data_IF_300588331520
#
_entry.id   IF_300588331520
#
_cell.length_a   1.000
_cell.length_b   1.000
_cell.length_c   1.000
_cell.angle_alpha   90.00
_cell.angle_beta   90.00
_cell.angle_gamma   90.00
#
_symmetry.space_group_name_H-M   'P 1'
#
loop_
_entity.id
_entity.type
_entity.pdbx_description
1 polymer ?
#
# COMPACT_ATOMS: atom_id res chain seq x y z
N UNK A 1 -15.95 2.21 -8.03
CA UNK A 1 -15.49 3.29 -6.65
C UNK A 1 -15.74 4.27 -6.01
N UNK A 2 -16.85 4.78 -5.47
CA UNK A 2 -17.44 5.48 -5.44
C UNK A 2 -16.76 6.96 -4.17
N UNK A 3 -15.64 7.04 -4.31
CA UNK A 3 -15.00 7.75 -3.48
C UNK A 3 -13.37 7.96 -3.67
N UNK A 4 -12.48 8.66 -4.13
CA UNK A 4 -11.22 9.18 -3.74
C UNK A 4 -10.21 9.12 -2.34
N UNK A 5 -11.58 9.19 -1.62
CA UNK A 5 -10.62 9.46 0.13
C UNK A 5 -10.69 7.83 0.55
N UNK A 6 -9.55 7.92 1.06
CA UNK A 6 -8.52 6.85 1.69
C UNK A 6 -9.32 5.93 2.85
N UNK A 7 -9.70 7.15 3.39
CA UNK A 7 -10.15 6.57 4.98
C UNK A 7 -11.41 5.79 4.94
N UNK A 8 -11.87 6.38 3.91
CA UNK A 8 -13.37 5.69 3.46
C UNK A 8 -13.16 4.86 2.58
N UNK A 9 -12.43 4.75 1.97
CA UNK A 9 -12.06 2.79 1.32
C UNK A 9 -11.12 2.13 2.44
N UNK A 10 -10.93 2.57 3.61
CA UNK A 10 -10.03 1.79 4.87
C UNK A 10 -11.42 0.98 5.67
N UNK A 11 -12.25 2.15 5.98
CA UNK A 11 -13.80 1.65 6.73
C UNK A 11 -14.38 0.84 5.65
N UNK A 12 -14.38 1.06 4.63
CA UNK A 12 -15.68 -0.04 3.71
C UNK A 12 -14.54 -1.79 3.94
N UNK A 13 -13.58 -1.41 3.82
CA UNK A 13 -12.85 -2.67 3.93
C UNK A 13 -12.66 -3.29 5.51
N UNK A 14 -12.47 -2.99 6.15
CA UNK A 14 -12.55 -2.99 7.75
C UNK A 14 -13.95 -3.66 7.62
N UNK A 15 -15.21 -3.02 7.32
CA UNK A 15 -16.35 -3.63 7.66
C UNK A 15 -16.82 -5.20 6.47
N UNK A 16 -16.10 -4.77 5.47
CA UNK A 16 -16.13 -6.28 4.39
C UNK A 16 -15.46 -7.32 5.34
N UNK A 17 -14.36 -7.28 5.71
CA UNK A 17 -13.44 -8.43 6.15
C UNK A 17 -14.22 -9.09 7.95
N UNK A 18 -14.98 -7.34 8.51
CA UNK A 18 -15.24 -8.08 9.84
C UNK A 18 -17.16 -8.33 10.14
N UNK A 19 -17.70 -8.36 8.51
CA UNK A 19 -18.58 -8.97 8.32
C UNK A 19 -18.82 -10.54 7.76
N UNK A 20 -17.74 -11.10 7.44
CA UNK A 20 -17.28 -12.18 7.08
C UNK A 20 -16.65 -13.03 8.28
N UNK A 21 -16.35 -12.50 9.11
CA UNK A 21 -16.50 -13.47 10.93
C UNK A 21 -17.76 -13.03 11.38
N UNK A 22 -18.62 -12.24 11.41
CA UNK A 22 -19.72 -11.84 12.19
C UNK A 22 -19.98 -11.16 13.50
N UNK A 23 -19.63 -12.29 14.26
CA UNK A 23 -18.86 -12.51 15.72
C UNK A 23 -17.93 -13.04 15.78
N UNK A 24 -17.09 -12.01 16.64
CA UNK A 24 -15.49 -12.67 17.44
C UNK A 24 -15.60 -13.01 18.73
N UNK A 25 -14.70 -14.04 19.16
CA UNK A 25 -14.89 -14.44 20.21
C UNK A 25 -14.30 -13.58 21.82
N UNK A 26 -14.02 -12.54 20.98
CA UNK A 26 -13.55 -11.23 22.02
C UNK A 26 -12.67 -10.41 21.21
N UNK A 27 -12.96 -8.82 22.07
CA UNK A 27 -12.68 -7.67 21.50
C UNK A 27 -10.89 -7.65 20.74
N UNK A 28 -10.01 -8.80 21.34
CA UNK A 28 -8.31 -8.76 20.70
C UNK A 28 -8.40 -9.68 19.90
N UNK A 29 -9.41 -10.35 19.48
CA UNK A 29 -9.66 -11.19 18.21
C UNK A 29 -10.01 -9.76 17.05
N UNK A 30 -11.18 -9.03 17.20
CA UNK A 30 -10.77 -7.67 16.20
C UNK A 30 -10.22 -7.00 15.76
N UNK A 31 -9.42 -7.02 16.62
CA UNK A 31 -7.88 -6.03 17.33
C UNK A 31 -7.43 -6.42 16.20
N UNK A 32 -6.92 -7.60 16.14
CA UNK A 32 -5.86 -8.57 15.44
C UNK A 32 -6.07 -8.65 13.91
N UNK A 33 -7.67 -8.70 14.04
CA UNK A 33 -7.69 -8.76 12.22
C UNK A 33 -7.77 -7.31 11.88
N UNK A 34 -7.77 -6.31 12.30
CA UNK A 34 -7.95 -4.35 12.04
C UNK A 34 -6.30 -4.21 11.59
N UNK A 35 -5.52 -4.61 12.84
CA UNK A 35 -4.38 -4.34 12.54
C UNK A 35 -3.51 -5.02 11.75
N UNK A 36 -3.58 -6.26 11.43
CA UNK A 36 -3.50 -6.83 10.05
C UNK A 36 -3.38 -6.35 8.74
N UNK A 37 -4.94 -5.62 8.51
CA UNK A 37 -5.33 -5.20 7.81
C UNK A 37 -4.61 -3.94 7.70
N UNK A 38 -4.65 -3.19 8.94
CA UNK A 38 -3.93 -1.96 8.37
C UNK A 38 -2.35 -2.21 7.56
N UNK A 39 -1.54 -3.04 8.33
CA UNK A 39 -0.88 -3.32 8.16
C UNK A 39 -0.15 -3.70 6.45
N UNK A 40 -1.49 -4.80 6.08
CA UNK A 40 -1.48 -5.10 4.77
C UNK A 40 -1.52 -3.92 3.38
N UNK A 41 -2.77 -2.95 3.64
CA UNK A 41 -2.59 -1.87 3.24
C UNK A 41 -1.46 -0.87 3.18
N UNK A 42 -0.67 -0.48 4.07
CA UNK A 42 -0.17 0.47 4.33
C UNK A 42 1.34 -0.51 3.34
N UNK A 43 2.14 -1.43 3.34
CA UNK A 43 2.75 -1.89 2.87
C UNK A 43 2.54 -1.80 1.14
N UNK A 44 0.97 -2.19 0.62
CA UNK A 44 0.71 -2.09 -0.51
C UNK A 44 0.71 -0.59 -1.17
N UNK A 45 0.31 0.16 -0.05
CA UNK A 45 0.32 1.58 -0.53
C UNK A 45 1.98 1.87 -1.02
N UNK A 46 2.95 1.48 -0.14
CA UNK A 46 4.36 2.05 -0.21
C UNK A 46 5.08 1.12 -1.39
N UNK A 47 4.29 0.00 -1.84
CA UNK A 47 4.70 -0.52 -2.91
C UNK A 47 4.10 0.29 -3.72
N UNK A 48 2.92 0.59 -4.01
CA UNK A 48 2.27 1.40 -5.41
C UNK A 48 2.66 2.80 -5.47
N UNK A 49 2.80 3.21 -4.80
CA UNK A 49 3.43 4.76 -4.42
C UNK A 49 5.03 4.77 -4.12
N UNK A 50 5.52 4.18 -5.18
CA UNK A 50 7.00 4.36 -5.63
C UNK A 50 7.45 6.19 -6.19
N UNK A 51 7.32 6.62 -5.50
CA UNK A 51 7.57 8.25 -5.68
C UNK A 51 8.30 8.48 -5.97
N UNK A 52 9.75 7.76 -6.87
CA UNK A 52 10.82 7.68 -7.09
C UNK A 52 11.09 6.93 -8.60
N UNK A 53 10.68 7.30 -9.47
CA UNK A 53 11.26 6.35 -11.14
C UNK A 53 12.91 6.41 -10.69
N UNK A 54 13.58 6.10 -10.06
CA UNK A 54 14.57 5.40 -10.78
C UNK A 54 15.23 5.11 -12.41
N UNK A 55 14.45 4.70 -12.80
CA UNK A 55 14.99 4.51 -14.33
C UNK A 55 15.16 5.98 -14.88
N UNK A 56 15.18 6.78 -14.80
CA UNK A 56 15.28 8.55 -15.44
C UNK A 56 17.07 8.41 -14.82
N UNK A 57 17.27 8.05 -13.72
CA UNK A 57 18.48 8.14 -12.94
C UNK A 57 19.13 7.20 -13.90
N UNK A 58 18.64 6.29 -14.02
CA UNK A 58 19.92 4.79 -14.56
C UNK A 58 20.06 5.10 -15.82
N UNK A 59 19.65 5.97 -16.55
CA UNK A 59 19.49 6.18 -18.19
C UNK A 59 20.17 7.59 -18.18
N UNK A 60 20.54 8.37 -17.50
CA UNK A 60 20.88 9.81 -17.27
C UNK A 60 22.70 9.46 -17.15
N UNK A 61 22.57 8.37 -15.98
CA UNK A 61 24.10 7.26 -15.89
C UNK A 61 24.59 6.66 -16.77
N UNK A 62 23.59 6.46 -17.31
CA UNK A 62 24.51 5.56 -18.64
C UNK A 62 24.63 6.16 -20.08
N UNK A 63 23.93 7.79 -19.82
CA UNK A 63 24.42 8.52 -20.97
C UNK A 63 25.78 9.35 -20.47
N UNK A 64 25.94 9.69 -19.10
CA UNK A 64 27.16 10.55 -18.67
C UNK A 64 28.23 9.81 -19.21
N UNK A 65 28.16 7.98 -18.95
CA UNK A 65 29.03 7.08 -18.99
C UNK A 65 29.44 6.99 -20.55
N UNK A 66 28.50 7.33 -21.37
CA UNK A 66 28.80 7.25 -23.18
C UNK A 66 29.77 8.50 -23.00
N UNK A 67 29.68 9.53 -22.86
CA UNK A 67 30.27 10.64 -22.92
C UNK A 67 31.37 10.74 -22.59
N UNK A 68 31.90 9.89 -21.39
CA UNK A 68 32.84 9.85 -20.79
C UNK A 68 33.98 8.93 -21.36
N UNK A 69 33.19 8.02 -22.02
CA UNK A 69 33.96 7.14 -23.13
C UNK A 69 34.63 7.25 -24.65
N UNK A 70 33.99 8.60 -24.87
CA UNK A 70 33.99 9.31 -26.36
C UNK A 70 35.27 9.91 -25.51
#
# INVERSE_FOLDING_TARGET
MKSTNMLERLNQEIKRRTLVVRIFANPQSCLRLVRALAVEIHETRLEATRYLNMEHLREHKKESLRTLAA
#
